data_IF_679230603153
#
_entry.id   IF_679230603153
#
_cell.length_a   1.000
_cell.length_b   1.000
_cell.length_c   1.000
_cell.angle_alpha   90.00
_cell.angle_beta   90.00
_cell.angle_gamma   90.00
#
_symmetry.space_group_name_H-M   'P 1'
#
loop_
_entity.id
_entity.type
_entity.pdbx_description
1 polymer ?
#
# COMPACT_ATOMS: atom_id res chain seq x y z
N UNK A 1 -18.07 12.77 37.97
CA UNK A 1 -17.93 12.59 36.73
C UNK A 1 -17.92 11.56 35.68
N UNK A 2 -19.57 11.26 34.88
CA UNK A 2 -19.92 10.00 34.40
C UNK A 2 -19.27 9.86 33.43
N UNK A 3 -18.26 8.49 32.88
CA UNK A 3 -16.76 8.11 31.90
C UNK A 3 -17.67 8.41 30.85
N UNK A 4 -17.06 9.23 29.41
CA UNK A 4 -17.29 8.86 28.47
C UNK A 4 -17.48 7.36 28.02
N UNK A 5 -18.24 6.99 27.49
CA UNK A 5 -18.34 6.09 26.58
C UNK A 5 -18.75 6.14 25.01
N UNK A 6 -17.79 5.33 24.01
CA UNK A 6 -18.61 5.41 22.59
C UNK A 6 -19.33 5.03 21.96
N UNK A 7 -20.10 5.41 20.79
CA UNK A 7 -20.99 5.58 20.43
C UNK A 7 -20.84 4.19 19.65
N UNK A 8 -19.81 3.43 19.31
CA UNK A 8 -20.02 2.37 18.66
C UNK A 8 -19.25 1.08 19.39
N UNK A 9 -19.51 1.64 20.41
CA UNK A 9 -18.80 0.15 21.03
C UNK A 9 -19.17 -0.80 21.17
N UNK A 10 -20.64 -0.77 20.81
CA UNK A 10 -21.78 -2.31 20.56
C UNK A 10 -21.45 -2.28 19.69
N UNK A 11 -21.75 -1.91 18.21
CA UNK A 11 -20.93 -2.53 17.20
C UNK A 11 -19.83 -3.14 16.72
N UNK A 12 -18.84 -2.64 17.29
CA UNK A 12 -17.62 -3.10 17.54
C UNK A 12 -17.62 -4.59 18.18
N UNK A 13 -18.42 -4.44 19.42
CA UNK A 13 -18.70 -5.58 20.04
C UNK A 13 -19.22 -7.12 19.49
N UNK A 14 -20.47 -6.27 18.69
CA UNK A 14 -21.24 -6.85 17.41
C UNK A 14 -19.96 -7.93 16.56
N UNK A 15 -19.52 -6.99 16.00
CA UNK A 15 -18.81 -7.20 14.74
C UNK A 15 -17.40 -8.40 15.13
N UNK A 16 -16.66 -8.42 16.42
CA UNK A 16 -16.16 -9.46 16.75
C UNK A 16 -16.89 -10.86 17.42
N UNK A 17 -17.99 -10.84 17.83
CA UNK A 17 -19.15 -11.94 17.84
C UNK A 17 -19.26 -12.53 16.88
N UNK A 18 -19.56 -11.91 15.82
CA UNK A 18 -20.14 -12.34 14.13
C UNK A 18 -19.07 -13.24 13.83
N UNK A 19 -17.65 -12.69 14.00
CA UNK A 19 -16.75 -13.89 13.64
C UNK A 19 -16.35 -14.90 14.49
N UNK A 20 -16.49 -15.32 15.82
CA UNK A 20 -16.28 -16.58 16.17
C UNK A 20 -17.20 -17.34 16.22
N UNK A 21 -16.46 -18.55 15.47
CA UNK A 21 -17.25 -19.65 16.01
C UNK A 21 -16.85 -20.57 17.32
N UNK A 22 -17.69 -21.57 17.42
CA UNK A 22 -17.68 -22.17 18.84
C UNK A 22 -16.35 -22.94 19.06
N UNK A 23 -16.15 -23.54 18.22
CA UNK A 23 -14.77 -24.76 18.11
C UNK A 23 -13.79 -24.10 17.09
N UNK A 24 -13.17 -23.06 16.75
CA UNK A 24 -12.31 -22.51 15.93
C UNK A 24 -10.72 -23.35 16.26
N UNK A 25 -10.37 -23.35 17.15
CA UNK A 25 -9.25 -23.61 17.92
C UNK A 25 -8.96 -24.60 18.30
N UNK A 26 -9.76 -25.54 19.30
CA UNK A 26 -9.85 -27.15 19.01
C UNK A 26 -11.56 -27.57 18.95
N UNK A 27 -11.71 -28.75 18.73
CA UNK A 27 -12.40 -29.37 18.45
C UNK A 27 -13.50 -29.87 19.85
N UNK A 28 -14.20 -30.31 19.80
CA UNK A 28 -15.61 -30.68 21.04
C UNK A 28 -14.32 -31.85 22.12
N UNK A 29 -14.45 -31.69 23.13
CA UNK A 29 -13.76 -32.58 24.28
C UNK A 29 -14.12 -34.37 23.83
N UNK A 30 -15.92 -34.53 23.74
CA UNK A 30 -16.40 -35.22 23.16
C UNK A 30 -17.12 -34.86 21.60
N UNK A 31 -16.58 -35.52 20.63
CA UNK A 31 -17.34 -35.90 19.24
C UNK A 31 -18.79 -36.33 19.32
N UNK A 32 -19.75 -35.75 19.30
CA UNK A 32 -21.25 -36.62 19.36
C UNK A 32 -21.33 -37.28 18.08
N UNK A 33 -21.67 -39.06 18.51
CA UNK A 33 -22.01 -40.11 17.25
C UNK A 33 -22.95 -39.71 17.31
N UNK A 34 -23.38 -39.57 15.57
CA UNK A 34 -24.88 -39.68 14.87
C UNK A 34 -25.20 -40.80 15.18
N UNK A 35 -26.71 -40.75 15.23
CA UNK A 35 -27.28 -41.73 15.21
C UNK A 35 -27.63 -42.42 14.44
N UNK A 36 -27.41 -44.00 13.89
CA UNK A 36 -27.72 -44.55 12.94
C UNK A 36 -29.26 -43.99 12.14
N UNK A 37 -29.93 -43.45 12.87
CA UNK A 37 -31.13 -43.30 12.09
C UNK A 37 -31.17 -41.45 11.27
N UNK A 38 -30.04 -40.96 11.80
CA UNK A 38 -29.65 -39.31 11.00
C UNK A 38 -28.16 -39.52 9.83
N UNK A 39 -28.78 -40.54 8.96
CA UNK A 39 -28.05 -41.12 7.84
C UNK A 39 -28.53 -39.60 6.77
N UNK A 40 -27.60 -39.55 5.94
CA UNK A 40 -27.38 -38.46 5.00
C UNK A 40 -28.46 -38.39 4.38
N UNK A 41 -29.60 -37.93 4.29
CA UNK A 41 -30.75 -37.93 2.83
C UNK A 41 -29.92 -37.38 1.58
N UNK A 42 -30.92 -37.69 0.62
CA UNK A 42 -30.56 -36.93 -0.75
C UNK A 42 -30.68 -35.30 -1.09
N UNK A 43 -30.38 -34.31 -1.55
CA UNK A 43 -30.31 -33.09 -1.11
C UNK A 43 -30.60 -32.41 0.18
N UNK A 44 -30.09 -33.09 1.16
CA UNK A 44 -29.79 -32.60 2.63
C UNK A 44 -29.37 -31.12 2.19
N UNK A 45 -28.10 -31.80 1.64
CA UNK A 45 -27.12 -30.68 2.00
C UNK A 45 -26.84 -29.18 0.83
N UNK A 46 -27.89 -29.47 0.24
CA UNK A 46 -28.01 -28.56 -1.27
C UNK A 46 -28.56 -27.06 -0.11
N UNK A 47 -27.83 -26.15 -0.77
CA UNK A 47 -28.42 -24.17 -0.64
C UNK A 47 -29.51 -24.63 -1.15
N UNK A 48 -30.71 -24.35 -0.40
CA UNK A 48 -32.32 -23.78 -0.77
C UNK A 48 -32.35 -22.62 -1.16
N UNK A 49 -32.15 -22.35 -2.50
CA UNK A 49 -32.28 -20.83 -3.24
C UNK A 49 -33.46 -20.03 -2.76
N UNK A 50 -33.57 -18.81 -2.46
CA UNK A 50 -34.57 -18.62 -2.35
C UNK A 50 -35.92 -18.09 -3.67
N UNK A 51 -36.76 -18.03 -4.13
CA UNK A 51 -37.43 -17.90 -5.57
C UNK A 51 -37.04 -16.42 -5.38
N UNK A 52 -36.61 -16.10 -7.03
CA UNK A 52 -36.28 -14.76 -7.03
C UNK A 52 -37.25 -13.98 -7.59
N UNK A 53 -37.19 -13.05 -5.90
CA UNK A 53 -38.01 -11.76 -6.05
C UNK A 53 -37.73 -10.90 -6.66
N UNK A 54 -38.32 -10.02 -7.25
CA UNK A 54 -38.14 -9.18 -8.31
C UNK A 54 -37.64 -7.77 -7.66
N UNK A 55 -36.28 -7.50 -8.11
CA UNK A 55 -35.46 -6.59 -7.42
C UNK A 55 -36.12 -5.15 -6.88
N UNK A 56 -36.62 -4.91 -6.24
CA UNK A 56 -37.64 -3.65 -5.83
C UNK A 56 -36.54 -2.27 -5.75
N UNK A 57 -34.99 -2.22 -6.22
CA UNK A 57 -34.23 -1.19 -6.53
C UNK A 57 -33.23 -1.72 -7.35
N UNK A 58 -33.57 -1.77 -8.89
CA UNK A 58 -32.84 -2.07 -9.43
C UNK A 58 -32.95 -0.81 -10.23
N UNK A 59 -31.71 0.19 -10.06
CA UNK A 59 -31.48 1.92 -10.49
C UNK A 59 -32.03 1.87 -12.04
N UNK A 60 -33.05 2.44 -11.80
CA UNK A 60 -33.67 3.14 -12.76
C UNK A 60 -32.59 3.99 -14.05
N UNK A 61 -32.24 3.82 -14.27
CA UNK A 61 -31.42 4.84 -15.58
C UNK A 61 -32.91 5.67 -15.36
N UNK A 62 -32.99 7.17 -15.47
CA UNK A 62 -33.92 7.46 -16.12
C UNK A 62 -33.25 7.55 -17.64
N UNK A 63 -34.51 7.21 -18.40
CA UNK A 63 -34.51 7.19 -19.75
C UNK A 63 -34.16 9.06 -20.06
N UNK A 64 -32.80 9.01 -20.73
CA UNK A 64 -33.35 10.42 -21.45
C UNK A 64 -34.33 10.49 -22.74
N UNK A 65 -35.23 10.55 -22.31
CA UNK A 65 -36.61 10.70 -22.88
C UNK A 65 -36.43 11.73 -24.27
N UNK A 66 -36.14 11.83 -25.23
CA UNK A 66 -36.28 12.87 -26.20
C UNK A 66 -37.71 12.92 -26.26
N UNK A 67 -37.54 14.74 -26.67
CA UNK A 67 -39.00 15.18 -26.37
C UNK A 67 -39.74 14.88 -27.44
N UNK A 68 -41.28 14.45 -27.05
CA UNK A 68 -41.66 13.88 -28.32
C UNK A 68 -42.36 14.85 -29.51
N UNK A 69 -42.30 14.41 -30.40
CA UNK A 69 -42.85 15.37 -31.89
C UNK A 69 -44.19 16.38 -31.45
N UNK A 70 -44.65 16.48 -30.62
CA UNK A 70 -45.62 17.22 -30.15
C UNK A 70 -45.31 17.90 -29.57
N UNK A 71 -44.25 17.82 -28.48
CA UNK A 71 -44.02 19.01 -27.48
C UNK A 71 -43.14 20.13 -28.21
N UNK A 72 -43.74 21.06 -27.72
CA UNK A 72 -43.50 22.80 -28.00
C UNK A 72 -43.13 23.31 -27.13
N UNK A 73 -42.22 23.40 -26.63
CA UNK A 73 -41.60 24.44 -25.77
C UNK A 73 -42.32 25.63 -25.73
N UNK A 74 -42.17 26.11 -24.04
CA UNK A 74 -43.14 27.16 -23.94
C UNK A 74 -41.81 28.40 -24.42
N UNK A 75 -42.36 28.94 -25.40
CA UNK A 75 -41.50 29.71 -25.76
C UNK A 75 -41.82 31.34 -25.71
N UNK A 76 -42.70 31.47 -25.55
CA UNK A 76 -43.68 32.91 -25.18
C UNK A 76 -44.06 33.66 -23.35
N UNK A 77 -42.59 33.68 -22.89
CA UNK A 77 -42.92 34.50 -21.52
C UNK A 77 -42.91 35.75 -22.30
N UNK A 78 -44.19 36.57 -22.85
CA UNK A 78 -44.42 37.97 -22.97
C UNK A 78 -43.51 38.60 -22.42
N UNK A 79 -42.30 38.53 -22.34
CA UNK A 79 -41.28 39.66 -21.58
C UNK A 79 -41.37 41.03 -22.10
N UNK A 80 -41.89 41.86 -21.57
CA UNK A 80 -41.62 43.35 -21.43
C UNK A 80 -40.53 43.89 -21.57
N UNK A 81 -39.87 44.31 -22.84
CA UNK A 81 -38.26 44.24 -22.83
C UNK A 81 -37.79 45.88 -22.41
N UNK A 82 -39.05 46.79 -22.45
CA UNK A 82 -39.03 47.75 -22.13
C UNK A 82 -38.61 48.26 -20.17
N UNK A 83 -39.21 47.53 -19.54
CA UNK A 83 -39.34 47.60 -17.93
C UNK A 83 -38.18 46.70 -17.97
N UNK A 84 -37.78 45.07 -18.37
CA UNK A 84 -36.85 44.88 -18.26
C UNK A 84 -35.77 45.80 -17.92
N UNK A 85 -35.52 46.12 -19.70
CA UNK A 85 -33.67 47.64 -19.76
C UNK A 85 -34.09 48.92 -18.89
N UNK A 86 -35.22 49.03 -18.43
CA UNK A 86 -35.11 50.05 -17.20
C UNK A 86 -34.67 49.36 -15.83
N UNK A 87 -35.53 48.34 -15.36
CA UNK A 87 -34.33 47.87 -14.46
C UNK A 87 -33.10 47.47 -14.45
N UNK A 88 -32.59 46.44 -15.36
CA UNK A 88 -31.09 46.18 -15.66
C UNK A 88 -30.30 47.84 -15.72
N UNK A 89 -30.94 48.85 -15.92
CA UNK A 89 -30.33 50.22 -16.13
C UNK A 89 -30.22 50.84 -14.68
N UNK A 90 -31.59 50.31 -13.96
CA UNK A 90 -31.46 51.09 -12.75
C UNK A 90 -30.55 50.38 -11.75
N UNK A 91 -30.55 49.08 -11.75
CA UNK A 91 -30.31 48.02 -10.53
C UNK A 91 -28.61 47.69 -11.21
N UNK A 92 -28.83 48.14 -12.33
CA UNK A 92 -27.14 47.63 -12.91
C UNK A 92 -25.58 48.24 -12.24
N UNK A 93 -24.77 47.82 -11.96
CA UNK A 93 -23.85 48.48 -11.37
C UNK A 93 -22.76 49.81 -11.97
N UNK A 94 -22.41 50.71 -12.09
CA UNK A 94 -21.90 51.93 -12.53
C UNK A 94 -21.02 51.48 -13.40
N UNK A 95 -20.32 51.70 -14.74
CA UNK A 95 -19.15 51.12 -15.51
C UNK A 95 -17.67 51.88 -14.52
N UNK A 96 -16.69 51.23 -14.41
CA UNK A 96 -16.00 51.39 -13.55
C UNK A 96 -15.40 52.18 -13.79
N UNK A 97 -14.78 53.89 -13.46
CA UNK A 97 -13.92 54.53 -14.28
C UNK A 97 -13.03 54.21 -14.82
N UNK A 98 -12.30 54.58 -16.04
CA UNK A 98 -10.81 54.14 -16.46
C UNK A 98 -10.05 54.94 -15.44
N UNK A 99 -8.68 54.66 -14.74
CA UNK A 99 -7.66 55.43 -14.68
C UNK A 99 -7.10 56.00 -15.53
N UNK A 100 -7.51 57.22 -14.58
CA UNK A 100 -7.01 58.95 -15.48
C UNK A 100 -6.23 59.49 -14.32
N UNK A 101 -5.72 60.53 -14.40
CA UNK A 101 -5.89 61.39 -14.05
C UNK A 101 -5.93 62.89 -14.47
N UNK A 102 -5.93 63.72 -12.93
CA UNK A 102 -6.98 65.30 -13.90
C UNK A 102 -5.63 66.40 -13.52
N UNK A 103 -4.55 66.94 -14.22
CA UNK A 103 -3.60 67.78 -13.49
C UNK A 103 -3.87 69.06 -13.79
N UNK A 104 -4.82 69.45 -15.11
CA UNK A 104 -5.20 70.96 -15.00
C UNK A 104 -6.10 71.27 -14.46
N UNK A 105 -6.19 72.74 -13.46
CA UNK A 105 -7.35 73.42 -13.60
C UNK A 105 -8.96 73.50 -14.62
N UNK A 106 -8.58 72.83 -15.80
CA UNK A 106 -9.80 72.98 -16.98
C UNK A 106 -10.41 71.46 -17.06
N UNK A 107 -9.65 71.00 -16.11
CA UNK A 107 -10.08 68.99 -16.43
C UNK A 107 -9.10 68.15 -17.63
N UNK A 108 -8.14 69.23 -17.94
CA UNK A 108 -7.15 67.87 -18.56
C UNK A 108 -7.44 66.14 -18.31
N UNK A 109 -7.34 65.26 -18.81
CA UNK A 109 -7.57 63.90 -18.23
C UNK A 109 -6.27 63.10 -19.39
N UNK A 110 -5.14 63.12 -18.17
CA UNK A 110 -4.31 61.83 -19.14
C UNK A 110 -4.54 60.29 -18.77
N UNK A 111 -4.89 59.33 -19.31
CA UNK A 111 -4.88 58.51 -19.10
C UNK A 111 -3.85 57.21 -18.37
N UNK A 112 -3.63 57.06 -17.56
CA UNK A 112 -2.54 56.01 -16.51
C UNK A 112 -1.69 55.24 -16.83
N UNK A 113 -2.73 53.87 -17.47
CA UNK A 113 -2.52 52.91 -18.54
C UNK A 113 -0.80 52.82 -19.56
N UNK A 114 -0.82 53.97 -20.53
CA UNK A 114 0.08 54.30 -21.08
C UNK A 114 1.73 55.92 -20.72
N UNK A 115 1.14 56.12 -19.35
CA UNK A 115 1.76 57.07 -18.67
C UNK A 115 3.24 56.72 -18.20
N UNK A 116 3.30 55.55 -18.08
CA UNK A 116 4.50 54.85 -17.22
C UNK A 116 4.56 55.20 -15.85
N UNK A 117 3.98 55.34 -15.42
CA UNK A 117 2.73 55.65 -13.67
C UNK A 117 3.14 54.12 -13.52
N UNK A 118 2.35 53.47 -13.91
CA UNK A 118 1.51 51.74 -13.15
C UNK A 118 2.59 51.36 -13.59
N UNK A 119 3.35 50.30 -12.69
CA UNK A 119 4.60 49.21 -12.52
C UNK A 119 4.08 48.00 -13.75
N UNK A 120 4.53 47.84 -15.04
CA UNK A 120 4.54 46.70 -16.15
C UNK A 120 5.70 45.88 -15.43
N UNK A 121 4.61 45.05 -14.54
CA UNK A 121 5.55 43.32 -14.27
C UNK A 121 5.99 42.94 -15.44
N UNK A 122 5.58 43.17 -16.59
CA UNK A 122 5.77 41.84 -17.83
C UNK A 122 7.26 42.61 -18.18
N UNK A 123 7.58 43.63 -17.89
CA UNK A 123 9.27 44.22 -18.17
C UNK A 123 9.70 43.83 -17.38
N UNK A 124 9.24 43.50 -16.32
CA UNK A 124 10.65 42.89 -14.87
C UNK A 124 11.63 42.66 -15.36
N UNK A 125 12.94 42.22 -15.18
CA UNK A 125 14.56 41.73 -15.64
C UNK A 125 14.24 40.63 -15.17
N UNK A 126 13.09 40.09 -14.37
CA UNK A 126 13.45 38.75 -14.02
C UNK A 126 11.86 37.38 -14.40
N UNK A 127 11.51 38.37 -15.22
CA UNK A 127 10.18 37.65 -15.93
C UNK A 127 10.47 36.80 -16.56
N UNK A 128 9.86 35.67 -16.34
CA UNK A 128 9.63 34.05 -16.65
C UNK A 128 11.43 33.75 -16.68
N UNK A 129 12.09 34.49 -15.50
CA UNK A 129 13.24 33.35 -15.08
C UNK A 129 12.76 33.34 -13.52
N UNK A 130 13.55 31.58 -13.65
CA UNK A 130 13.13 30.85 -12.24
C UNK A 130 14.18 31.71 -10.84
N UNK A 131 13.10 31.63 -10.46
CA UNK A 131 13.85 32.38 -8.73
C UNK A 131 15.35 31.45 -8.25
N UNK A 132 16.30 31.66 -7.87
CA UNK A 132 17.70 31.54 -7.43
C UNK A 132 17.23 30.68 -5.83
N UNK A 133 15.84 30.81 -5.01
CA UNK A 133 15.61 29.99 -4.04
C UNK A 133 15.00 28.98 -4.29
N UNK A 134 14.34 28.84 -5.52
CA UNK A 134 13.66 27.57 -6.29
C UNK A 134 14.59 26.25 -6.75
N UNK A 135 15.62 26.90 -7.38
CA UNK A 135 16.75 26.25 -7.34
C UNK A 135 17.36 25.09 -6.35
N UNK A 136 17.74 26.12 -5.71
CA UNK A 136 18.32 25.81 -4.27
C UNK A 136 17.42 24.63 -3.75
N UNK A 137 16.56 24.94 -3.32
CA UNK A 137 15.18 24.10 -2.38
C UNK A 137 15.25 22.63 -3.99
N UNK A 138 15.57 22.81 -4.80
CA UNK A 138 15.26 21.46 -5.45
C UNK A 138 16.35 21.23 -5.35
N UNK A 139 17.27 21.26 -5.02
CA UNK A 139 19.05 20.83 -5.18
C UNK A 139 18.96 20.10 -3.53
N UNK A 140 18.34 20.85 -2.72
CA UNK A 140 18.49 20.38 -1.67
C UNK A 140 17.01 19.13 -1.10
N UNK A 141 16.09 18.88 -2.06
CA UNK A 141 14.87 17.97 -1.79
C UNK A 141 15.55 16.56 -2.75
N UNK A 142 16.76 17.19 -3.58
CA UNK A 142 17.28 16.07 -4.10
C UNK A 142 18.43 15.37 -3.21
N UNK A 143 18.68 16.20 -2.80
CA UNK A 143 20.08 15.70 -1.50
C UNK A 143 19.31 14.59 -0.58
N UNK A 144 18.54 15.48 -0.11
CA UNK A 144 17.26 14.19 0.93
C UNK A 144 16.90 13.24 0.39
N UNK A 145 16.12 13.31 -1.00
CA UNK A 145 16.35 11.87 -1.46
C UNK A 145 17.08 10.94 -1.74
N UNK A 146 18.69 11.38 -2.20
CA UNK A 146 19.53 10.57 -2.35
C UNK A 146 19.87 9.92 -0.81
N UNK A 147 20.24 10.68 0.29
CA UNK A 147 20.66 10.58 1.33
C UNK A 147 19.60 9.59 2.17
N UNK A 148 18.21 9.78 2.08
CA UNK A 148 17.09 8.58 1.91
C UNK A 148 17.43 7.18 1.46
N UNK A 149 17.40 7.39 0.26
CA UNK A 149 17.56 6.31 -1.08
C UNK A 149 18.80 5.51 -0.17
N UNK A 150 19.98 5.83 0.11
CA UNK A 150 21.11 5.66 0.39
C UNK A 150 20.93 4.73 1.80
N UNK A 151 20.27 5.52 2.97
CA UNK A 151 20.20 4.97 4.08
C UNK A 151 19.43 3.80 3.90
N UNK A 152 18.12 3.58 3.22
CA UNK A 152 17.38 2.60 3.02
C UNK A 152 18.29 1.34 2.54
N UNK A 153 18.97 1.75 1.13
CA UNK A 153 20.09 0.62 0.57
C UNK A 153 20.71 -0.25 1.46
N UNK A 154 21.35 0.80 2.51
CA UNK A 154 22.31 0.14 3.95
C UNK A 154 21.48 -0.65 4.76
N UNK A 155 20.27 -0.17 5.15
CA UNK A 155 19.38 -1.04 5.98
C UNK A 155 19.27 -2.15 5.68
N UNK A 156 18.60 -2.45 4.04
CA UNK A 156 18.74 -3.33 3.37
C UNK A 156 19.55 -4.32 3.11
N UNK A 157 20.82 -3.56 3.04
CA UNK A 157 22.05 -4.39 2.91
C UNK A 157 22.50 -5.34 4.42
N UNK A 158 22.05 -4.36 5.52
CA UNK A 158 22.40 -5.55 6.71
C UNK A 158 21.33 -5.85 6.75
N UNK A 159 19.91 -6.55 6.33
CA UNK A 159 19.21 -7.38 6.53
C UNK A 159 19.44 -8.16 5.29
N UNK A 160 20.11 -7.56 4.64
CA UNK A 160 20.38 -9.16 3.65
C UNK A 160 21.56 -10.34 3.92
N UNK A 161 20.76 -11.41 3.81
CA UNK A 161 21.78 -12.36 4.28
C UNK A 161 23.25 -12.29 3.66
N UNK A 162 24.19 -12.80 3.45
CA UNK A 162 25.23 -12.81 2.48
C UNK A 162 25.15 -14.02 1.38
N UNK A 163 25.32 -14.01 0.09
CA UNK A 163 25.65 -14.76 -0.52
C UNK A 163 26.77 -15.06 -0.40
N UNK A 164 27.14 -16.49 -0.82
CA UNK A 164 28.62 -16.76 -0.32
C UNK A 164 28.81 -16.75 -1.97
N UNK A 165 30.25 -16.51 -2.07
CA UNK A 165 30.92 -16.20 -3.17
C UNK A 165 31.25 -18.31 -3.63
N UNK A 166 31.57 -18.47 -4.90
CA UNK A 166 31.86 -19.69 -4.98
C UNK A 166 33.13 -20.29 -4.65
N UNK A 167 33.93 -19.39 -4.72
CA UNK A 167 35.63 -19.61 -3.81
C UNK A 167 35.35 -19.53 -2.36
N UNK A 168 34.66 -18.96 -1.75
CA UNK A 168 34.14 -18.86 -0.38
C UNK A 168 33.15 -20.25 -0.41
N UNK A 169 32.67 -21.16 -1.39
CA UNK A 169 32.46 -21.99 -1.03
C UNK A 169 32.87 -23.55 -1.14
N UNK A 170 34.08 -23.18 -2.47
CA UNK A 170 34.79 -24.03 -2.49
C UNK A 170 35.75 -24.43 -1.20
N UNK A 171 36.28 -23.79 -0.43
CA UNK A 171 36.85 -23.12 0.81
C UNK A 171 35.96 -24.01 1.89
N UNK A 172 34.83 -23.71 1.83
CA UNK A 172 33.87 -24.44 2.76
C UNK A 172 33.89 -25.40 2.83
N UNK A 173 33.54 -25.64 1.37
CA UNK A 173 33.41 -27.70 1.52
C UNK A 173 34.74 -28.19 1.93
N UNK A 174 36.02 -27.61 1.17
CA UNK A 174 36.86 -28.45 1.54
C UNK A 174 37.65 -28.13 2.79
N UNK A 175 37.19 -27.45 3.66
CA UNK A 175 37.20 -27.59 4.92
C UNK A 175 36.37 -28.55 5.96
N UNK A 176 35.46 -28.43 5.44
CA UNK A 176 34.01 -29.63 5.85
C UNK A 176 34.47 -31.10 5.40
N UNK A 177 34.89 -31.73 4.73
CA UNK A 177 35.67 -32.45 3.46
C UNK A 177 36.77 -32.75 4.49
N UNK A 178 37.73 -32.30 5.06
CA UNK A 178 38.80 -31.90 6.31
C UNK A 178 38.39 -32.51 7.31
N UNK A 179 37.22 -32.14 8.02
CA UNK A 179 37.09 -32.39 9.24
C UNK A 179 36.48 -33.61 9.34
N UNK A 180 35.78 -34.34 8.23
CA UNK A 180 34.65 -34.96 7.87
C UNK A 180 36.16 -36.59 8.29
N UNK A 181 37.07 -36.14 6.80
CA UNK A 181 37.97 -37.10 7.07
C UNK A 181 39.15 -37.14 8.49
N UNK A 182 39.01 -36.42 9.05
CA UNK A 182 39.18 -36.58 10.24
C UNK A 182 38.81 -37.29 11.81
N UNK A 183 37.28 -36.91 11.21
CA UNK A 183 36.57 -37.76 12.87
C UNK A 183 36.28 -39.11 12.11
N UNK A 184 36.16 -38.87 10.42
CA UNK A 184 36.19 -40.92 10.13
C UNK A 184 37.71 -41.49 10.71
N UNK A 185 38.67 -41.02 10.51
CA UNK A 185 39.67 -41.76 10.74
C UNK A 185 39.73 -41.91 12.23
N UNK A 186 39.21 -40.75 12.99
CA UNK A 186 38.91 -41.63 14.76
C UNK A 186 37.94 -42.22 14.77
N UNK A 187 36.94 -42.36 13.72
CA UNK A 187 36.04 -43.52 13.89
C UNK A 187 36.09 -45.06 13.53
N UNK A 188 37.29 -44.87 12.31
CA UNK A 188 37.86 -46.12 11.66
C UNK A 188 38.84 -47.02 12.73
N UNK A 189 39.51 -45.54 13.92
CA UNK A 189 40.54 -46.38 14.83
C UNK A 189 39.68 -46.85 16.29
N UNK A 190 38.10 -46.75 16.27
CA UNK A 190 37.95 -47.54 17.60
C UNK A 190 38.37 -49.23 17.65
N UNK A 191 38.26 -49.44 18.60
CA UNK A 191 38.39 -50.80 18.47
C UNK A 191 36.82 -51.88 18.32
N UNK A 192 36.86 -52.76 17.26
CA UNK A 192 36.03 -53.93 17.38
C UNK A 192 35.33 -53.52 18.81
N UNK A 193 35.81 -54.14 19.62
CA UNK A 193 34.84 -54.75 20.73
C UNK A 193 34.68 -53.30 21.78
N UNK A 194 33.26 -52.89 22.12
CA UNK A 194 32.32 -51.54 22.31
C UNK A 194 31.86 -51.77 23.81
N UNK A 195 32.47 -53.13 24.69
CA UNK A 195 31.59 -53.66 26.02
C UNK A 195 31.66 -52.65 27.09
N UNK A 196 31.93 -51.28 26.64
CA UNK A 196 32.25 -50.81 27.95
C UNK A 196 31.13 -49.32 27.78
N UNK A 197 30.18 -48.73 28.55
CA UNK A 197 29.41 -47.92 28.25
C UNK A 197 30.06 -46.46 27.49
N UNK A 198 31.36 -46.38 28.49
CA UNK A 198 31.70 -44.83 27.57
C UNK A 198 32.66 -45.29 26.27
N UNK A 199 32.95 -46.70 25.58
CA UNK A 199 33.07 -46.63 24.18
C UNK A 199 32.13 -46.45 23.47
N UNK A 200 30.96 -47.24 23.97
CA UNK A 200 29.61 -46.91 23.26
C UNK A 200 29.00 -45.61 23.15
N UNK A 201 29.24 -44.76 24.33
CA UNK A 201 29.35 -43.13 24.19
C UNK A 201 29.59 -42.76 22.86
N UNK A 202 30.91 -42.71 23.50
CA UNK A 202 32.36 -41.96 22.45
C UNK A 202 31.97 -42.41 20.94
N UNK A 203 31.74 -43.65 20.55
CA UNK A 203 31.17 -44.25 19.25
C UNK A 203 30.02 -43.74 18.24
N UNK A 204 29.02 -43.11 19.51
CA UNK A 204 27.64 -42.55 18.90
C UNK A 204 27.86 -41.06 19.00
N UNK A 205 28.65 -40.51 19.66
CA UNK A 205 29.13 -39.41 19.53
C UNK A 205 30.38 -38.86 18.11
N UNK A 206 30.62 -39.93 17.83
CA UNK A 206 31.75 -39.98 16.62
C UNK A 206 30.77 -40.05 15.33
N UNK A 207 29.68 -41.26 15.37
CA UNK A 207 28.83 -41.04 14.45
C UNK A 207 27.60 -39.96 14.19
N UNK A 208 27.67 -39.52 15.52
CA UNK A 208 26.27 -38.36 15.33
C UNK A 208 26.80 -37.15 14.67
N UNK A 209 28.45 -37.21 14.76
CA UNK A 209 29.35 -35.71 13.98
C UNK A 209 29.13 -36.04 12.42
N UNK A 210 29.88 -37.65 12.40
CA UNK A 210 29.80 -37.82 10.94
C UNK A 210 28.55 -37.67 10.31
N UNK A 211 27.32 -37.87 10.77
CA UNK A 211 25.71 -37.46 9.97
C UNK A 211 25.86 -36.18 9.54
N UNK A 212 26.10 -35.64 10.96
CA UNK A 212 25.75 -34.02 10.59
C UNK A 212 26.80 -33.46 9.57
N UNK A 213 28.28 -33.68 9.61
CA UNK A 213 29.00 -33.35 8.27
C UNK A 213 29.01 -33.86 7.34
N UNK A 214 27.83 -34.67 6.62
CA UNK A 214 27.44 -35.56 6.01
C UNK A 214 26.43 -34.92 5.24
N UNK A 215 25.06 -34.50 6.11
CA UNK A 215 24.10 -33.75 6.11
C UNK A 215 24.32 -32.19 5.06
N UNK A 216 25.42 -31.63 5.99
CA UNK A 216 25.91 -29.96 5.73
C UNK A 216 26.73 -30.43 4.92
N UNK A 217 27.41 -31.14 4.18
CA UNK A 217 28.21 -31.81 2.71
C UNK A 217 27.39 -31.58 1.60
N UNK A 218 26.54 -32.43 1.75
CA UNK A 218 25.13 -32.74 1.29
C UNK A 218 24.61 -31.31 0.65
N UNK A 219 24.34 -30.77 1.52
CA UNK A 219 22.84 -29.21 1.49
C UNK A 219 23.64 -28.11 1.43
N UNK A 220 25.14 -28.02 1.29
CA UNK A 220 26.36 -27.26 0.39
C UNK A 220 26.63 -27.55 -0.72
N UNK A 221 26.46 -28.65 -1.64
CA UNK A 221 27.13 -29.28 -2.78
C UNK A 221 25.69 -29.41 -3.49
N UNK A 222 24.32 -29.65 -2.94
CA UNK A 222 23.22 -29.70 -4.18
C UNK A 222 22.94 -28.16 -4.15
N UNK A 223 22.80 -26.95 -3.38
CA UNK A 223 22.32 -25.59 -3.64
C UNK A 223 23.81 -25.15 -4.42
N UNK A 224 23.60 -24.49 -5.25
CA UNK A 224 24.30 -23.88 -6.12
C UNK A 224 24.82 -22.27 -5.60
N UNK A 225 23.31 -22.17 -4.95
CA UNK A 225 23.51 -20.24 -4.30
C UNK A 225 23.00 -20.58 -3.13
N UNK A 226 24.03 -20.24 -1.53
CA UNK A 226 24.12 -19.98 0.01
C UNK A 226 23.94 -19.13 0.38
N UNK A 227 22.91 -18.97 0.93
CA UNK A 227 22.69 -17.89 1.81
C UNK A 227 23.40 -17.99 3.27
N UNK A 228 23.93 -17.08 3.85
CA UNK A 228 24.38 -17.15 5.48
C UNK A 228 23.71 -15.91 5.91
N UNK A 229 23.00 -15.96 6.87
CA UNK A 229 22.90 -15.16 7.64
C UNK A 229 24.06 -14.45 8.52
N UNK A 230 24.04 -12.91 8.59
CA UNK A 230 24.81 -11.80 9.59
C UNK A 230 24.90 -12.26 11.14
#
# INVERSE_FOLDING_TARGET
PLRYLYKLRELVKHEAEKNKSQWKTMGPAKVAVPSPNDFLQKRSKEPKLAPKKKEEDGKKSLPLSVPPRTYHPVTRIKKNFISKNAVAVITGEPKKPRHFCVDTRQGDKYLLEPSGLFPKYINKKNYGVLPKYVTRRNEEMKREEEEYQASVLEELKKKAMKALSEEERTNVLKALKKNWEEINRAYQGLPIVTDTRYKQMHKEELELKLKQLEHDIAAIEKHKSVYIAN
#
